data_IF_686718771714
#
_entry.id   IF_686718771714
#
_cell.length_a   1.000
_cell.length_b   1.000
_cell.length_c   1.000
_cell.angle_alpha   90.00
_cell.angle_beta   90.00
_cell.angle_gamma   90.00
#
_symmetry.space_group_name_H-M   'P 1'
#
loop_
_entity.id
_entity.type
_entity.pdbx_description
1 polymer ?
#
# COMPACT_ATOMS: atom_id res chain seq x y z
N UNK A 1 -2.38 -28.29 6.47
CA UNK A 1 -3.24 -26.92 6.86
C UNK A 1 -4.39 -26.32 5.96
N UNK A 2 -5.14 -26.27 6.04
CA UNK A 2 -6.12 -25.78 5.17
C UNK A 2 -6.95 -24.48 5.00
N UNK A 3 -7.10 -23.66 3.95
CA UNK A 3 -7.78 -22.08 4.10
C UNK A 3 -9.34 -22.79 3.43
N UNK A 4 -9.86 -22.01 4.23
CA UNK A 4 -11.10 -22.27 3.97
C UNK A 4 -11.82 -20.83 3.75
N UNK A 5 -12.09 -20.45 2.69
CA UNK A 5 -12.62 -18.87 1.97
C UNK A 5 -14.03 -19.25 1.83
N UNK A 6 -14.78 -18.66 2.72
CA UNK A 6 -16.56 -18.83 2.71
C UNK A 6 -17.28 -17.26 2.33
N UNK A 7 -16.26 -16.52 1.82
CA UNK A 7 -16.28 -14.80 1.06
C UNK A 7 -16.05 -14.91 -0.30
N UNK A 8 -16.29 -13.87 -0.90
CA UNK A 8 -16.46 -14.00 -2.21
C UNK A 8 -14.85 -13.10 -2.65
N UNK A 9 -14.22 -12.45 -1.49
CA UNK A 9 -12.83 -11.86 -1.80
C UNK A 9 -11.75 -12.94 -2.14
N UNK A 10 -10.86 -11.79 -2.63
CA UNK A 10 -9.37 -13.10 -2.93
C UNK A 10 -9.20 -13.28 -1.23
N UNK A 11 -8.13 -14.38 -1.21
CA UNK A 11 -8.01 -15.10 -0.12
C UNK A 11 -6.46 -16.10 -0.27
N UNK A 12 -5.41 -15.22 0.53
CA UNK A 12 -4.05 -16.36 0.84
C UNK A 12 -3.85 -15.87 2.23
N UNK A 13 -2.69 -16.95 1.96
CA UNK A 13 -1.59 -16.70 3.48
C UNK A 13 -0.30 -17.29 3.25
N UNK A 14 0.76 -16.68 4.01
CA UNK A 14 1.74 -16.92 4.25
C UNK A 14 2.61 -17.37 5.76
N UNK A 15 3.86 -17.73 5.87
CA UNK A 15 4.37 -17.75 7.24
C UNK A 15 5.29 -17.04 6.89
N UNK A 16 5.29 -16.34 8.53
CA UNK A 16 6.92 -15.45 8.63
C UNK A 16 7.42 -15.81 9.65
N UNK A 17 8.33 -14.78 10.29
CA UNK A 17 8.91 -15.12 11.55
C UNK A 17 8.43 -13.61 12.22
N UNK A 18 8.32 -13.76 13.70
CA UNK A 18 8.23 -12.89 14.61
C UNK A 18 9.93 -12.46 14.49
N UNK A 19 10.44 -11.66 15.22
CA UNK A 19 12.07 -11.05 15.77
C UNK A 19 12.67 -12.06 17.21
N UNK A 20 11.62 -12.47 17.42
CA UNK A 20 11.80 -13.62 19.17
C UNK A 20 12.06 -15.07 18.75
N UNK A 21 11.92 -15.21 17.30
CA UNK A 21 12.15 -16.24 16.24
C UNK A 21 10.65 -17.41 16.01
N UNK A 22 9.70 -16.92 16.78
CA UNK A 22 8.38 -17.69 16.58
C UNK A 22 8.14 -17.48 15.45
N UNK A 23 7.71 -18.76 14.68
CA UNK A 23 6.67 -18.78 13.30
C UNK A 23 5.60 -17.96 13.62
N UNK A 24 4.84 -17.19 12.48
CA UNK A 24 3.49 -16.86 12.36
C UNK A 24 2.22 -17.31 11.28
N UNK A 25 1.47 -17.52 11.00
CA UNK A 25 0.39 -18.09 10.14
C UNK A 25 0.31 -16.36 10.25
N UNK A 26 0.03 -15.22 8.78
CA UNK A 26 -0.43 -14.48 8.17
C UNK A 26 -1.64 -14.92 6.96
N UNK A 27 -2.89 -14.29 7.30
CA UNK A 27 -3.86 -14.70 6.17
C UNK A 27 -3.94 -12.67 5.67
N UNK A 28 -4.12 -13.02 4.03
CA UNK A 28 -4.40 -11.84 3.68
C UNK A 28 -5.49 -12.17 2.93
N UNK A 29 -6.42 -10.93 2.97
CA UNK A 29 -7.76 -10.88 2.48
C UNK A 29 -8.33 -9.89 1.52
N UNK A 30 -7.91 -10.07 0.28
CA UNK A 30 -8.71 -8.40 -0.29
C UNK A 30 -9.32 -8.46 -1.15
N UNK A 31 -10.05 -7.34 -1.28
CA UNK A 31 -11.53 -7.02 -2.10
C UNK A 31 -11.63 -5.34 -2.94
N UNK A 32 -12.23 -5.54 -4.19
CA UNK A 32 -12.33 -4.49 -4.54
C UNK A 32 -14.06 -3.92 -4.87
N UNK A 33 -13.68 -3.10 -4.85
CA UNK A 33 -15.38 -2.12 -4.61
C UNK A 33 -15.12 -1.13 -5.74
N UNK A 34 -16.31 -0.74 -6.30
CA UNK A 34 -16.48 0.37 -7.73
C UNK A 34 -16.08 1.68 -6.62
N UNK A 35 -14.81 2.69 -7.02
CA UNK A 35 -14.77 3.61 -6.28
C UNK A 35 -15.78 4.66 -6.28
N UNK A 36 -16.30 5.24 -7.54
CA UNK A 36 -17.97 5.78 -7.82
C UNK A 36 -18.77 4.98 -7.68
N UNK A 37 -19.05 5.49 -5.96
CA UNK A 37 -20.57 4.63 -5.83
C UNK A 37 -21.83 5.42 -6.29
N UNK A 38 -22.63 5.05 -6.47
CA UNK A 38 -24.09 5.89 -6.81
C UNK A 38 -24.31 7.03 -5.62
N UNK A 39 -25.07 7.84 -6.38
CA UNK A 39 -25.34 8.71 -5.30
C UNK A 39 -26.11 8.76 -4.12
N UNK A 40 -25.47 8.92 -3.37
CA UNK A 40 -26.20 8.48 -1.56
C UNK A 40 -26.01 6.91 -0.93
N UNK A 41 -25.34 6.48 -2.38
CA UNK A 41 -25.02 4.30 -2.07
C UNK A 41 -23.62 4.36 -0.96
N UNK A 42 -23.47 3.67 -0.42
CA UNK A 42 -21.65 2.93 -0.47
C UNK A 42 -21.14 2.45 -1.74
N UNK A 43 -19.72 2.52 -1.71
CA UNK A 43 -19.17 1.44 -2.85
C UNK A 43 -19.63 0.38 -2.57
N UNK A 44 -20.14 -0.11 -4.09
CA UNK A 44 -20.53 -1.24 -4.42
C UNK A 44 -19.16 -2.26 -4.72
N UNK A 45 -19.46 -3.88 -4.38
CA UNK A 45 -18.45 -4.77 -4.70
C UNK A 45 -18.42 -4.90 -5.71
N UNK A 46 -16.95 -4.74 -6.34
CA UNK A 46 -17.01 -5.33 -8.02
C UNK A 46 -17.15 -6.58 -8.48
N UNK A 47 -17.63 -6.88 -9.65
CA UNK A 47 -17.76 -8.32 -10.28
C UNK A 47 -17.12 -8.71 -10.51
N UNK A 48 -15.85 -7.86 -11.02
CA UNK A 48 -14.31 -8.78 -11.09
C UNK A 48 -13.11 -8.39 -9.59
N UNK A 49 -12.71 -8.95 -9.34
CA UNK A 49 -11.93 -9.18 -7.91
C UNK A 49 -10.67 -9.19 -8.44
N UNK A 50 -9.54 -8.07 -7.93
CA UNK A 50 -8.11 -8.15 -8.13
C UNK A 50 -7.37 -9.29 -7.41
N UNK A 51 -6.56 -9.91 -8.17
CA UNK A 51 -5.95 -10.95 -7.59
C UNK A 51 -5.09 -10.17 -6.53
N UNK A 52 -4.72 -11.20 -5.49
CA UNK A 52 -3.77 -10.57 -3.90
C UNK A 52 -2.46 -11.19 -4.95
N UNK A 53 -0.99 -10.11 -5.14
CA UNK A 53 -0.01 -9.77 -5.58
C UNK A 53 0.85 -10.47 -4.40
N UNK A 54 1.56 -11.60 -5.10
CA UNK A 54 2.98 -12.08 -4.52
C UNK A 54 3.96 -11.46 -4.46
N UNK A 55 4.66 -10.10 -5.09
CA UNK A 55 5.50 -9.51 -4.90
C UNK A 55 4.80 -8.02 -6.08
N UNK A 56 6.25 -7.38 -5.77
CA UNK A 56 5.98 -5.87 -5.56
C UNK A 56 6.41 -5.86 -6.94
N UNK A 57 4.67 -4.83 -7.56
CA UNK A 57 4.58 -4.83 -9.52
C UNK A 57 5.08 -3.12 -9.91
N UNK A 58 6.40 -3.39 -10.71
CA UNK A 58 7.41 -2.14 -11.10
C UNK A 58 6.71 -1.52 -12.87
N UNK A 59 7.49 -0.63 -13.15
CA UNK A 59 7.32 -0.74 -14.61
C UNK A 59 8.25 -1.58 -15.59
N UNK A 60 8.68 -0.82 -16.70
CA UNK A 60 9.74 -1.84 -17.22
C UNK A 60 10.98 -1.83 -16.95
N UNK A 61 11.71 -1.43 -15.59
CA UNK A 61 12.97 -1.40 -15.20
C UNK A 61 12.78 -1.14 -13.32
N UNK A 62 12.55 -2.27 -12.94
CA UNK A 62 12.22 -2.64 -11.71
C UNK A 62 13.73 -2.05 -10.26
N UNK A 63 15.10 -1.82 -11.42
CA UNK A 63 15.80 -1.13 -10.60
C UNK A 63 15.50 0.28 -11.00
N UNK A 64 15.23 0.68 -11.44
CA UNK A 64 15.16 2.50 -11.64
C UNK A 64 13.39 3.17 -11.62
N UNK A 65 12.71 2.29 -11.47
CA UNK A 65 10.97 2.59 -11.36
C UNK A 65 10.43 2.04 -10.03
N UNK A 66 9.79 3.25 -9.65
CA UNK A 66 9.27 3.11 -8.44
C UNK A 66 8.09 1.87 -8.19
N UNK A 67 7.77 1.22 -7.14
CA UNK A 67 6.67 0.28 -7.26
C UNK A 67 5.43 1.02 -7.68
N UNK A 68 5.05 0.01 -8.40
CA UNK A 68 3.09 0.64 -8.37
C UNK A 68 2.46 -0.11 -8.12
N UNK A 69 2.70 -1.43 -7.10
CA UNK A 69 1.96 -2.03 -6.01
C UNK A 69 3.00 -2.34 -5.39
N UNK A 70 2.56 -2.90 -3.95
CA UNK A 70 3.24 -3.81 -3.47
C UNK A 70 2.56 -5.18 -3.11
N UNK A 71 3.57 -5.93 -3.15
CA UNK A 71 2.96 -7.57 -2.56
C UNK A 71 2.09 -7.66 -1.29
N UNK A 72 0.89 -8.27 -1.37
CA UNK A 72 -0.20 -8.17 -0.26
C UNK A 72 0.68 -9.24 0.89
N UNK A 73 1.75 -9.53 0.95
CA UNK A 73 1.96 -10.65 1.82
C UNK A 73 2.94 -9.89 2.93
N UNK A 74 2.60 -8.56 3.16
CA UNK A 74 3.13 -7.61 4.33
C UNK A 74 2.76 -8.89 5.47
N UNK A 75 3.91 -9.35 6.66
CA UNK A 75 3.70 -9.97 7.66
C UNK A 75 2.69 -9.32 8.75
N UNK A 76 3.02 -7.90 9.08
CA UNK A 76 2.34 -7.10 10.19
C UNK A 76 2.53 -5.76 9.40
N UNK A 77 1.34 -4.98 9.57
CA UNK A 77 1.07 -3.64 9.33
C UNK A 77 1.30 -2.68 10.32
N UNK A 78 1.34 -2.06 11.01
CA UNK A 78 0.87 -2.02 12.63
C UNK A 78 -0.40 -0.54 12.59
N UNK A 79 0.16 0.21 10.72
CA UNK A 79 -1.13 0.95 10.74
C UNK A 79 -1.84 0.35 9.21
N UNK A 80 -2.81 1.21 8.63
CA UNK A 80 -3.27 1.03 7.20
C UNK A 80 -2.99 2.14 6.48
N UNK A 81 -2.32 1.69 5.25
CA UNK A 81 -1.72 2.37 4.38
C UNK A 81 -2.45 2.97 3.61
N UNK A 82 -2.87 4.55 3.00
CA UNK A 82 -3.57 4.93 1.86
C UNK A 82 -2.81 4.92 1.20
N UNK A 83 -2.85 4.36 -0.15
CA UNK A 83 -2.03 4.04 -1.74
C UNK A 83 -3.07 4.69 -2.57
N UNK A 84 -2.72 5.14 -3.52
CA UNK A 84 -3.05 5.77 -4.89
C UNK A 84 -2.43 5.58 -6.12
N UNK A 85 -2.68 4.90 -7.05
CA UNK A 85 -2.31 4.68 -8.13
C UNK A 85 -2.70 5.61 -9.51
N UNK A 86 -2.59 7.18 -9.54
CA UNK A 86 -3.41 8.10 -10.13
C UNK A 86 -2.78 9.09 -11.39
N UNK A 87 -3.55 10.13 -11.52
CA UNK A 87 -2.62 11.12 -12.66
C UNK A 87 -3.40 12.58 -12.17
N UNK A 88 -2.86 13.28 -11.93
CA UNK A 88 -3.54 14.86 -12.00
C UNK A 88 -3.71 15.00 -13.26
N UNK A 89 -5.31 15.64 -13.10
CA UNK A 89 -6.18 16.04 -13.83
C UNK A 89 -6.07 18.06 -13.98
N UNK A 90 -5.81 18.41 -15.05
CA UNK A 90 -6.30 19.97 -15.35
C UNK A 90 -7.88 20.20 -14.96
N UNK A 91 -8.11 21.21 -14.58
CA UNK A 91 -9.70 21.11 -13.72
C UNK A 91 -10.26 21.90 -15.61
N UNK A 92 -11.54 21.46 -15.56
CA UNK A 92 -12.06 21.69 -16.71
C UNK A 92 -12.01 21.62 -18.54
N UNK A 93 -11.38 19.93 -18.21
CA UNK A 93 -10.10 20.13 -19.34
C UNK A 93 -9.30 21.14 -20.58
N UNK A 94 -8.93 22.04 -19.74
CA UNK A 94 -8.19 23.26 -19.95
C UNK A 94 -6.97 22.29 -19.99
N UNK A 95 -5.76 22.88 -20.75
CA UNK A 95 -4.43 22.41 -20.12
C UNK A 95 -4.11 23.96 -18.98
N UNK A 96 -2.64 23.66 -18.72
CA UNK A 96 -2.52 24.43 -17.42
C UNK A 96 -1.09 24.36 -17.13
N UNK A 97 -0.39 25.00 -16.46
CA UNK A 97 1.11 24.81 -16.29
C UNK A 97 1.01 24.58 -14.67
N UNK A 98 0.41 24.57 -13.91
CA UNK A 98 0.13 23.87 -12.29
C UNK A 98 -1.19 23.62 -11.86
N UNK A 99 -1.20 22.98 -11.30
CA UNK A 99 -2.85 22.78 -10.37
C UNK A 99 -2.48 21.70 -8.84
N UNK A 100 -2.64 22.18 -7.77
CA UNK A 100 -2.70 21.56 -6.45
C UNK A 100 -3.88 20.36 -6.77
N UNK A 101 -2.93 19.50 -5.84
CA UNK A 101 -3.64 18.24 -6.12
C UNK A 101 -4.24 17.79 -4.52
N UNK A 102 -5.10 16.64 -4.31
CA UNK A 102 -5.54 16.05 -2.91
C UNK A 102 -5.95 15.13 -2.69
N UNK A 103 -5.82 13.89 -1.78
CA UNK A 103 -6.42 12.99 -1.30
C UNK A 103 -6.93 13.04 -0.19
N UNK A 104 -8.15 12.76 0.87
CA UNK A 104 -8.36 12.60 1.66
C UNK A 104 -8.93 11.25 2.09
N UNK A 105 -8.78 10.54 3.04
CA UNK A 105 -9.35 9.41 3.74
C UNK A 105 -9.26 9.25 5.19
N UNK A 106 -10.71 9.93 5.42
CA UNK A 106 -10.67 9.83 7.39
C UNK A 106 -10.08 11.33 7.51
N UNK A 107 -8.97 11.12 8.38
CA UNK A 107 -8.25 11.80 8.92
C UNK A 107 -6.80 12.08 8.15
N UNK A 108 -6.72 11.01 7.61
CA UNK A 108 -5.34 11.72 6.21
C UNK A 108 -5.96 12.37 5.16
N UNK A 109 -5.05 13.47 5.19
CA UNK A 109 -5.10 14.71 4.43
C UNK A 109 -3.80 14.71 3.54
N UNK A 110 -3.88 14.65 2.22
CA UNK A 110 -2.50 15.08 1.77
C UNK A 110 -2.49 15.42 0.37
N UNK A 111 -2.22 17.19 0.54
CA UNK A 111 -1.92 17.96 -1.03
C UNK A 111 -0.51 18.50 -1.10
N UNK A 112 -0.76 18.42 -2.49
CA UNK A 112 1.25 19.08 -3.35
C UNK A 112 0.60 19.51 -4.43
N UNK A 113 1.44 20.44 -5.10
CA UNK A 113 1.48 21.00 -6.46
C UNK A 113 2.26 20.24 -7.35
N UNK A 114 1.37 19.69 -8.75
CA UNK A 114 1.85 19.01 -9.71
C UNK A 114 1.73 19.98 -11.01
N UNK A 115 3.65 20.29 -11.15
CA UNK A 115 3.74 21.47 -11.98
C UNK A 115 4.05 20.98 -13.26
N UNK A 116 3.57 21.48 -14.71
CA UNK A 116 4.01 21.02 -16.01
C UNK A 116 5.49 20.56 -15.83
N UNK A 117 5.95 19.92 -17.35
CA UNK A 117 7.12 19.81 -17.59
C UNK A 117 8.40 20.56 -17.34
N UNK A 118 9.12 20.88 -17.13
CA UNK A 118 10.27 21.56 -16.36
C UNK A 118 11.69 20.87 -17.02
N UNK A 119 12.41 21.88 -17.30
CA UNK A 119 13.98 21.33 -16.95
C UNK A 119 14.87 22.51 -16.34
N UNK A 120 15.79 21.74 -16.23
CA UNK A 120 16.89 22.65 -15.18
C UNK A 120 17.81 23.75 -16.75
N UNK A 121 17.97 24.72 -16.75
CA UNK A 121 18.71 25.46 -17.77
C UNK A 121 19.42 26.68 -17.20
N UNK A 122 21.08 26.66 -18.00
CA UNK A 122 22.08 27.29 -17.26
C UNK A 122 21.99 28.83 -17.60
N UNK A 123 21.46 29.86 -17.25
CA UNK A 123 21.45 30.59 -17.20
C UNK A 123 22.76 31.61 -16.41
N UNK A 124 22.83 32.83 -16.92
CA UNK A 124 24.48 33.97 -16.34
C UNK A 124 24.45 34.13 -14.95
N UNK A 125 23.37 33.81 -14.07
CA UNK A 125 23.51 34.22 -12.82
C UNK A 125 23.14 32.50 -12.65
N UNK A 126 23.66 31.25 -13.33
CA UNK A 126 23.57 29.87 -12.44
C UNK A 126 22.35 28.68 -13.32
N UNK A 127 22.10 28.02 -12.68
CA UNK A 127 21.06 27.06 -13.16
C UNK A 127 19.64 27.75 -12.47
N UNK A 128 18.99 27.38 -13.31
CA UNK A 128 17.33 28.10 -12.64
C UNK A 128 16.42 27.09 -13.60
N UNK A 129 15.27 27.08 -13.08
CA UNK A 129 13.90 26.22 -13.65
C UNK A 129 13.48 27.05 -15.09
N UNK A 130 13.82 26.10 -16.12
CA UNK A 130 12.54 27.11 -17.44
C UNK A 130 11.35 26.62 -16.89
N UNK A 131 10.55 27.64 -17.62
CA UNK A 131 8.77 27.85 -17.50
C UNK A 131 8.33 26.28 -17.64
N UNK A 132 7.16 26.20 -16.66
CA UNK A 132 6.62 25.25 -17.49
C UNK A 132 6.09 24.74 -18.50
N UNK A 133 5.78 24.07 -18.66
CA UNK A 133 4.61 23.75 -20.41
C UNK A 133 3.65 23.02 -19.79
N UNK A 134 2.43 23.68 -20.66
CA UNK A 134 1.17 23.05 -20.27
C UNK A 134 0.88 21.91 -20.59
N UNK A 135 -0.19 21.55 -19.28
CA UNK A 135 -0.76 19.76 -19.62
C UNK A 135 -2.00 19.87 -19.22
N UNK A 136 -2.59 18.84 -19.56
CA UNK A 136 -4.37 18.53 -19.32
C UNK A 136 -4.29 16.81 -18.59
N UNK A 137 -3.67 16.12 -18.58
CA UNK A 137 -3.26 15.21 -17.54
C UNK A 137 -1.71 14.99 -17.41
N UNK A 138 -1.22 14.96 -16.29
CA UNK A 138 -0.19 14.26 -16.00
C UNK A 138 0.12 13.15 -15.01
N UNK A 139 1.09 12.04 -14.68
CA UNK A 139 1.14 11.22 -13.58
C UNK A 139 1.79 11.70 -12.78
N UNK A 140 1.33 11.27 -11.81
CA UNK A 140 1.98 11.21 -10.18
C UNK A 140 2.13 9.91 -10.09
N UNK A 141 3.92 9.94 -9.70
CA UNK A 141 4.48 8.84 -9.21
C UNK A 141 5.93 9.03 -8.55
N UNK A 142 6.56 8.54 -7.36
CA UNK A 142 7.72 8.88 -6.84
C UNK A 142 8.99 9.17 -8.54
N UNK A 143 8.56 8.09 -9.60
CA UNK A 143 9.25 8.19 -10.78
C UNK A 143 9.26 9.48 -11.89
N UNK A 144 8.02 10.52 -10.87
CA UNK A 144 7.61 11.81 -11.36
C UNK A 144 8.43 12.75 -10.34
N UNK A 145 8.71 12.64 -8.99
CA UNK A 145 9.09 12.69 -8.17
C UNK A 145 10.67 13.73 -7.96
N UNK A 146 10.40 14.28 -6.80
CA UNK A 146 12.37 14.84 -6.27
C UNK A 146 13.10 13.89 -6.16
N UNK A 147 14.46 13.29 -6.31
CA UNK A 147 14.95 12.70 -5.95
C UNK A 147 15.46 11.81 -7.03
N UNK A 148 15.97 11.15 -7.37
CA UNK A 148 16.81 10.20 -7.68
C UNK A 148 18.47 9.93 -7.63
N UNK A 149 19.77 9.16 -8.60
CA UNK A 149 20.41 8.96 -8.16
C UNK A 149 21.48 9.61 -9.61
N UNK A 150 22.51 10.33 -9.06
CA UNK A 150 23.20 11.07 -9.72
C UNK A 150 24.85 10.22 -9.62
N UNK A 151 25.13 10.11 -11.27
CA UNK A 151 26.32 9.31 -11.35
C UNK A 151 27.20 10.28 -12.05
N UNK A 152 28.40 10.50 -11.52
CA UNK A 152 29.73 11.69 -11.90
C UNK A 152 29.99 10.93 -13.85
N UNK A 153 29.41 12.07 -14.75
CA UNK A 153 30.33 11.32 -15.58
C UNK A 153 31.82 11.04 -16.11
N UNK A 154 32.10 9.85 -16.59
CA UNK A 154 33.05 9.86 -16.66
C UNK A 154 33.79 8.61 -15.28
N UNK A 155 32.95 8.78 -14.33
CA UNK A 155 33.38 8.46 -13.30
C UNK A 155 32.56 7.81 -12.19
N UNK A 156 31.64 6.34 -12.77
CA UNK A 156 30.49 5.36 -12.34
C UNK A 156 30.96 5.29 -11.22
N UNK A 157 31.81 4.96 -10.04
CA UNK A 157 32.27 5.15 -8.71
C UNK A 157 31.90 6.04 -8.22
N UNK A 158 31.79 7.30 -8.82
CA UNK A 158 31.06 8.68 -7.92
C UNK A 158 29.95 9.08 -8.33
N UNK A 159 28.76 8.11 -7.15
CA UNK A 159 27.35 7.96 -7.15
C UNK A 159 26.86 8.36 -6.05
N UNK A 160 25.93 9.63 -6.44
CA UNK A 160 25.36 9.91 -5.08
C UNK A 160 23.74 10.06 -5.47
N UNK A 161 23.21 9.60 -4.02
CA UNK A 161 21.92 8.84 -4.14
C UNK A 161 20.72 9.49 -3.04
N UNK A 162 19.57 10.15 -3.87
CA UNK A 162 18.86 10.76 -3.03
C UNK A 162 17.92 10.01 -2.09
N UNK A 163 18.20 9.48 -0.95
CA UNK A 163 17.90 8.41 -0.52
C UNK A 163 16.46 8.39 0.19
N UNK A 164 15.57 9.43 0.21
CA UNK A 164 14.22 9.86 0.22
C UNK A 164 13.35 8.83 -0.83
N UNK A 165 13.90 9.06 -2.38
CA UNK A 165 13.35 8.76 -2.90
C UNK A 165 14.89 8.67 -4.47
N UNK A 166 15.54 7.29 -4.27
CA UNK A 166 16.38 6.70 -5.19
C UNK A 166 15.96 6.73 -6.56
N UNK A 167 15.09 6.74 -6.84
CA UNK A 167 14.23 6.50 -8.38
C UNK A 167 13.72 7.55 -9.02
N UNK A 168 13.37 8.93 -8.44
CA UNK A 168 13.19 10.19 -9.04
C UNK A 168 13.79 10.67 -9.59
N UNK A 169 13.17 11.88 -10.12
CA UNK A 169 14.22 13.15 -10.87
C UNK A 169 14.56 13.93 -10.78
N UNK A 170 15.48 15.13 -11.26
CA UNK A 170 15.80 16.00 -10.72
C UNK A 170 16.93 16.51 -9.78
N UNK A 171 17.22 15.64 -8.84
CA UNK A 171 18.55 15.71 -7.85
C UNK A 171 19.76 15.65 -8.66
N UNK A 172 20.76 16.18 -8.88
CA UNK A 172 21.76 16.54 -9.36
C UNK A 172 22.91 17.06 -8.14
N UNK A 173 23.88 15.74 -8.22
CA UNK A 173 25.17 16.70 -6.80
C UNK A 173 26.20 17.54 -7.23
N UNK A 174 26.62 16.48 -8.81
CA UNK A 174 28.05 16.87 -9.03
C UNK A 174 27.86 18.09 -10.00
N UNK A 175 26.80 18.41 -10.04
CA UNK A 175 26.00 19.65 -11.50
C UNK A 175 26.76 19.49 -12.74
N UNK A 176 27.08 18.52 -13.26
CA UNK A 176 27.35 17.81 -14.54
C UNK A 176 26.11 17.63 -15.42
N UNK A 177 26.17 18.02 -16.89
CA UNK A 177 25.08 17.79 -17.58
C UNK A 177 23.51 18.22 -17.17
N UNK A 178 23.53 19.98 -16.66
CA UNK A 178 22.32 20.23 -15.57
C UNK A 178 21.69 20.32 -16.99
N UNK A 179 22.20 21.04 -18.05
CA UNK A 179 21.24 21.74 -18.92
C UNK A 179 20.51 21.13 -19.56
N UNK A 180 19.17 21.12 -19.75
CA UNK A 180 17.84 20.02 -20.63
C UNK A 180 17.56 18.99 -19.31
N UNK A 181 18.31 18.59 -18.21
CA UNK A 181 17.90 17.81 -17.29
C UNK A 181 16.07 18.02 -16.93
N UNK A 182 15.76 17.32 -16.43
CA UNK A 182 14.34 16.85 -17.00
C UNK A 182 14.17 17.25 -14.82
N UNK A 183 13.34 18.23 -14.50
CA UNK A 183 12.59 18.12 -13.38
C UNK A 183 11.60 17.24 -12.61
N UNK A 184 11.39 17.90 -11.78
CA UNK A 184 9.92 16.87 -11.19
C UNK A 184 8.85 17.67 -11.83
N UNK A 185 7.90 16.70 -11.71
CA UNK A 185 6.34 17.50 -11.93
C UNK A 185 5.89 17.36 -10.99
N UNK A 186 6.65 17.14 -9.52
CA UNK A 186 5.43 17.23 -8.05
C UNK A 186 6.05 18.15 -6.77
N UNK A 187 5.99 18.83 -6.14
CA UNK A 187 6.65 19.72 -5.32
C UNK A 187 5.62 19.86 -4.32
N UNK A 188 6.37 19.78 -2.88
CA UNK A 188 5.01 20.57 -1.58
C UNK A 188 4.23 22.54 -1.90
N UNK A 189 3.74 21.69 -1.50
CA UNK A 189 2.57 23.27 -1.57
C UNK A 189 3.17 24.36 -1.29
N UNK A 190 3.55 25.11 -1.64
CA UNK A 190 4.56 26.30 -1.39
C UNK A 190 5.82 25.97 -1.52
N UNK A 191 6.16 25.14 -1.34
CA UNK A 191 7.99 25.44 -1.74
C UNK A 191 8.21 24.65 -2.31
N UNK A 192 8.27 25.63 -3.61
CA UNK A 192 9.20 24.97 -5.56
C UNK A 192 10.30 24.72 -5.08
N UNK A 193 10.76 23.95 -6.09
CA UNK A 193 11.83 23.52 -6.04
C UNK A 193 12.79 24.08 -7.09
N UNK A 194 14.06 24.48 -6.65
CA UNK A 194 14.96 25.95 -7.32
C UNK A 194 16.31 25.42 -7.24
N UNK A 195 16.43 24.06 -6.54
CA UNK A 195 18.01 23.57 -6.41
C UNK A 195 18.00 22.16 -6.96
N UNK A 196 19.01 21.99 -7.96
CA UNK A 196 19.26 20.38 -8.01
C UNK A 196 19.66 19.31 -6.69
N UNK A 197 20.22 20.59 -6.14
CA UNK A 197 20.75 19.58 -4.52
C UNK A 197 20.39 19.82 -3.45
N UNK A 198 18.65 20.92 -3.30
CA UNK A 198 17.91 20.60 -2.41
C UNK A 198 17.64 19.56 -1.62
N UNK A 199 17.02 19.85 -0.65
CA UNK A 199 16.45 18.88 -0.02
C UNK A 199 14.81 18.81 0.63
N UNK A 200 14.53 18.22 -0.78
CA UNK A 200 13.07 18.50 -1.15
C UNK A 200 12.31 17.16 -0.58
N UNK A 201 10.83 17.22 0.31
CA UNK A 201 10.37 15.73 0.19
C UNK A 201 10.03 15.82 -1.48
N UNK A 202 9.69 13.93 -1.90
CA UNK A 202 9.01 13.87 -2.44
C UNK A 202 7.60 13.37 -2.34
N UNK A 203 7.12 14.30 -3.52
CA UNK A 203 5.33 14.23 -3.52
C UNK A 203 4.80 13.33 -4.82
N UNK A 204 4.50 12.40 -4.16
CA UNK A 204 3.61 11.04 -4.70
C UNK A 204 2.61 10.55 -3.15
N UNK A 205 1.73 9.48 -3.98
CA UNK A 205 0.48 8.87 -3.54
C UNK A 205 0.88 7.50 -3.38
N UNK A 206 1.79 6.51 -4.36
CA UNK A 206 1.84 5.54 -4.32
C UNK A 206 2.72 5.08 -3.86
N UNK A 207 2.70 3.50 -3.55
CA UNK A 207 3.94 3.05 -2.58
C UNK A 207 5.71 3.50 -2.92
N UNK A 208 6.39 3.74 -1.79
CA UNK A 208 7.66 3.53 -1.09
C UNK A 208 8.17 1.76 -1.33
N UNK A 209 9.46 2.07 -1.89
CA UNK A 209 10.36 1.07 -2.02
C UNK A 209 10.87 0.44 -0.92
N UNK A 210 10.77 -0.58 -0.56
CA UNK A 210 11.88 -1.09 0.48
C UNK A 210 13.12 -1.04 1.01
N UNK A 211 13.93 -0.49 -0.28
CA UNK A 211 15.18 -0.45 0.34
C UNK A 211 15.62 1.11 0.11
N UNK A 212 14.37 2.09 0.26
CA UNK A 212 14.37 3.54 0.70
C UNK A 212 14.64 4.13 1.92
N UNK A 213 15.09 5.39 2.36
CA UNK A 213 15.34 6.03 3.64
C UNK A 213 13.97 5.71 4.51
N UNK A 214 12.89 5.77 4.11
CA UNK A 214 11.84 6.11 4.87
C UNK A 214 11.47 5.04 5.23
N UNK A 215 12.02 3.45 4.78
CA UNK A 215 11.68 2.50 5.10
C UNK A 215 12.81 1.50 5.61
N UNK A 216 14.18 1.23 4.82
CA UNK A 216 14.83 0.47 5.05
C UNK A 216 15.59 0.59 6.46
N UNK A 217 15.16 2.05 7.09
CA UNK A 217 16.03 1.85 8.30
C UNK A 217 15.28 1.43 9.61
N UNK A 218 13.93 0.54 9.23
CA UNK A 218 13.06 -0.10 10.56
C UNK A 218 13.57 -1.77 9.67
N UNK A 219 14.46 -1.94 8.83
CA UNK A 219 15.06 -3.66 8.85
C UNK A 219 15.41 -3.93 9.89
N UNK A 220 15.90 -2.91 11.01
CA UNK A 220 16.81 -3.58 11.71
C UNK A 220 18.60 -3.21 11.32
N UNK A 221 19.79 -4.52 12.27
CA UNK A 221 20.23 -4.32 12.30
C UNK A 221 21.60 -5.95 11.68
N UNK A 222 21.62 -5.27 11.03
CA UNK A 222 22.15 -7.01 10.03
C UNK A 222 23.75 -6.96 10.17
N UNK A 223 24.26 -6.84 11.29
CA UNK A 223 25.72 -6.90 11.51
C UNK A 223 26.21 -9.11 11.52
N UNK A 224 27.68 -8.38 12.35
CA UNK A 224 28.44 -9.39 12.30
C UNK A 224 27.77 -10.44 13.90
N UNK A 225 27.26 -9.82 14.72
CA UNK A 225 26.66 -9.96 15.57
C UNK A 225 25.47 -10.79 15.42
N UNK A 226 24.11 -9.94 14.50
CA UNK A 226 23.06 -11.20 13.64
C UNK A 226 23.47 -12.40 13.10
N UNK A 227 24.59 -12.40 12.49
CA UNK A 227 25.23 -13.67 11.47
C UNK A 227 25.42 -14.78 12.72
N UNK A 228 26.26 -14.37 13.72
CA UNK A 228 26.92 -15.00 14.44
C UNK A 228 25.59 -15.99 15.76
N UNK A 229 24.96 -14.98 15.88
CA UNK A 229 23.84 -15.08 17.33
C UNK A 229 21.95 -15.55 17.00
N UNK A 230 21.61 -14.77 15.70
CA UNK A 230 20.70 -14.46 15.48
C UNK A 230 20.30 -15.37 13.74
N UNK A 231 20.95 -15.25 12.92
CA UNK A 231 21.00 -15.83 11.78
C UNK A 231 20.14 -17.42 12.14
N UNK A 232 19.13 -17.85 11.25
CA UNK A 232 18.69 -17.19 10.25
C UNK A 232 17.02 -16.20 10.88
N UNK A 233 16.90 -15.58 11.74
CA UNK A 233 16.23 -15.01 12.35
C UNK A 233 15.76 -13.37 11.95
N UNK A 234 15.33 -12.75 12.00
CA UNK A 234 15.04 -11.10 12.11
C UNK A 234 15.70 -10.42 13.27
N UNK A 235 16.51 -9.36 12.95
CA UNK A 235 17.15 -9.01 14.30
C UNK A 235 16.42 -8.33 15.54
N UNK A 236 17.56 -8.55 16.62
CA UNK A 236 16.00 -7.66 17.59
C UNK A 236 15.22 -6.36 17.44
N UNK A 237 16.31 -5.80 16.66
CA UNK A 237 15.66 -4.46 16.41
C UNK A 237 14.24 -3.99 15.14
N UNK A 238 14.30 -4.91 14.93
CA UNK A 238 13.80 -5.42 13.26
C UNK A 238 12.17 -4.34 14.08
N UNK A 239 11.42 -3.44 13.10
CA UNK A 239 10.71 -2.54 13.23
C UNK A 239 9.41 -3.46 12.16
N UNK A 240 8.16 -3.54 12.49
CA UNK A 240 7.30 -4.27 11.72
C UNK A 240 7.05 -2.50 10.65
N UNK A 241 6.97 -1.43 11.44
CA UNK A 241 7.09 -0.08 10.22
C UNK A 241 7.76 -0.62 8.98
N UNK A 242 8.56 -1.53 8.67
CA UNK A 242 9.66 -1.29 7.65
C UNK A 242 8.19 -2.14 6.28
N UNK A 243 7.43 -2.84 6.81
CA UNK A 243 5.90 -3.15 5.86
C UNK A 243 4.97 -1.58 5.58
N UNK A 244 5.15 -0.86 6.06
CA UNK A 244 4.20 0.13 5.89
C UNK A 244 5.09 0.65 4.51
N UNK A 245 4.34 0.63 3.43
CA UNK A 245 4.30 1.02 1.66
C UNK A 245 3.90 2.75 2.01
N UNK A 246 3.28 2.96 2.85
CA UNK A 246 3.17 4.61 2.85
C UNK A 246 3.88 5.30 3.74
N UNK A 247 3.87 6.87 3.12
CA UNK A 247 4.51 7.38 4.06
C UNK A 247 4.02 8.43 5.41
N UNK A 248 4.27 8.28 6.45
CA UNK A 248 3.84 8.26 7.64
C UNK A 248 2.26 9.60 7.47
N UNK A 249 2.75 10.87 7.00
CA UNK A 249 1.79 11.31 6.21
C UNK A 249 0.23 10.74 5.25
N UNK A 250 0.82 9.79 5.10
CA UNK A 250 -0.30 8.56 4.47
C UNK A 250 -0.75 7.29 5.36
N UNK A 251 -0.61 7.46 6.46
CA UNK A 251 -1.30 6.39 7.12
C UNK A 251 -2.02 7.07 8.57
N UNK A 252 -3.11 5.60 8.78
CA UNK A 252 -4.01 5.79 9.77
C UNK A 252 -4.35 4.76 10.79
N UNK A 253 -4.80 4.82 12.25
CA UNK A 253 -5.53 3.75 12.78
C UNK A 253 -6.19 2.96 11.76
N UNK A 254 -6.32 1.52 12.02
CA UNK A 254 -7.48 0.77 11.39
C UNK A 254 -8.49 1.37 11.01
N UNK A 255 -9.04 1.33 9.58
CA UNK A 255 -10.20 2.25 9.51
C UNK A 255 -11.37 1.25 9.78
N UNK A 256 -12.59 1.32 10.48
CA UNK A 256 -13.77 0.56 10.84
C UNK A 256 -14.84 0.72 9.74
N UNK A 257 -14.71 1.52 8.37
CA UNK A 257 -15.82 1.69 7.20
C UNK A 257 -16.25 2.68 7.74
N UNK A 258 -16.67 3.56 7.12
CA UNK A 258 -17.59 5.20 6.68
C UNK A 258 -17.04 6.00 6.40
N UNK A 259 -15.37 5.97 6.75
CA UNK A 259 -14.26 6.94 6.55
C UNK A 259 -14.54 7.53 5.17
N UNK A 260 -14.33 9.05 4.87
CA UNK A 260 -14.59 9.74 3.83
C UNK A 260 -13.53 9.73 2.84
N UNK A 261 -13.76 9.56 1.75
CA UNK A 261 -12.85 9.16 0.61
C UNK A 261 -12.64 10.46 -0.58
N UNK A 262 -12.20 11.88 -0.50
CA UNK A 262 -12.43 12.68 -1.19
C UNK A 262 -10.97 13.23 -1.98
N UNK A 263 -11.03 12.62 -3.15
CA UNK A 263 -9.82 13.49 -4.20
C UNK A 263 -10.42 14.82 -4.76
N UNK A 264 -9.18 15.35 -5.17
CA UNK A 264 -9.19 17.23 -5.50
C UNK A 264 -8.25 16.90 -7.18
N UNK A 265 -8.79 17.00 -7.80
CA UNK A 265 -7.59 17.07 -9.15
C UNK A 265 -6.89 15.58 -9.71
N UNK A 266 -8.02 14.43 -8.90
CA UNK A 266 -6.89 13.29 -8.93
C UNK A 266 -7.51 12.30 -9.76
N UNK A 267 -8.73 12.73 -10.49
CA UNK A 267 -9.92 11.91 -11.48
C UNK A 267 -10.35 13.25 -13.06
N UNK A 268 -10.80 12.85 -13.79
CA UNK A 268 -11.42 13.08 -14.56
C UNK A 268 -12.43 14.61 -14.42
N UNK A 269 -13.29 14.23 -13.63
CA UNK A 269 -14.24 15.05 -12.94
C UNK A 269 -14.09 16.31 -11.99
N UNK A 270 -12.48 16.43 -11.70
CA UNK A 270 -12.33 17.66 -10.82
C UNK A 270 -12.28 17.27 -9.01
N UNK A 271 -13.30 16.24 -9.01
CA UNK A 271 -13.80 16.30 -7.64
C UNK A 271 -14.69 15.31 -7.78
N UNK A 272 -13.72 14.26 -6.76
CA UNK A 272 -14.39 13.07 -6.50
C UNK A 272 -14.73 12.66 -5.09
N UNK A 273 -16.01 12.07 -4.63
CA UNK A 273 -16.49 11.75 -3.32
C UNK A 273 -16.81 10.41 -2.94
N UNK A 274 -16.66 9.63 -1.77
CA UNK A 274 -16.83 8.21 -1.75
C UNK A 274 -16.80 8.28 0.05
N UNK A 275 -16.51 6.70 0.17
CA UNK A 275 -16.55 6.69 1.31
C UNK A 275 -15.43 4.93 1.64
N UNK A 276 -15.05 4.93 2.39
CA UNK A 276 -14.56 3.57 2.50
C UNK A 276 -16.16 2.64 3.24
N UNK A 277 -16.44 1.34 2.46
CA UNK A 277 -17.63 0.13 2.43
C UNK A 277 -17.10 0.47 4.22
N UNK A 278 -18.20 -0.23 4.73
CA UNK A 278 -18.18 -0.60 6.25
C UNK A 278 -18.39 -2.38 5.91
N UNK A 279 -17.46 -3.16 5.74
CA UNK A 279 -17.43 -4.31 6.00
C UNK A 279 -16.10 -4.85 6.86
N UNK A 280 -16.44 -5.68 7.59
CA UNK A 280 -15.38 -6.46 8.72
C UNK A 280 -15.12 -8.00 8.22
N UNK A 281 -14.10 -8.38 8.67
CA UNK A 281 -13.61 -9.84 8.00
C UNK A 281 -12.73 -10.14 9.29
N UNK A 282 -13.01 -11.61 9.25
CA UNK A 282 -12.94 -12.37 10.83
C UNK A 282 -12.05 -13.67 10.28
N UNK A 283 -10.71 -14.05 10.35
CA UNK A 283 -10.35 -14.89 10.29
C UNK A 283 -10.12 -16.11 11.61
N UNK A 284 -10.48 -17.46 11.55
CA UNK A 284 -10.79 -18.44 12.50
C UNK A 284 -9.27 -19.25 12.19
N UNK A 285 -8.84 -19.36 13.58
CA UNK A 285 -7.67 -20.45 12.99
C UNK A 285 -7.76 -21.70 14.18
N UNK A 286 -8.17 -22.92 13.15
CA UNK A 286 -8.56 -24.08 14.21
C UNK A 286 -7.08 -24.69 14.55
N UNK A 287 -6.90 -25.44 15.98
CA UNK A 287 -5.49 -25.90 16.25
C UNK A 287 -5.87 -27.55 15.64
N UNK A 288 -5.03 -28.47 15.46
CA UNK A 288 -5.16 -30.07 15.13
C UNK A 288 -5.47 -30.65 16.72
N UNK A 289 -5.35 -29.97 17.80
CA UNK A 289 -5.25 -30.85 19.02
C UNK A 289 -6.77 -30.00 19.77
N UNK A 290 -7.48 -29.47 18.92
CA UNK A 290 -8.73 -28.77 19.74
C UNK A 290 -7.88 -26.88 20.22
N UNK A 291 -9.49 -26.29 20.25
CA UNK A 291 -8.84 -25.08 20.74
C UNK A 291 -9.01 -24.04 18.73
N UNK A 292 -10.05 -22.83 19.07
CA UNK A 292 -10.56 -22.22 17.84
C UNK A 292 -10.06 -20.53 18.75
N UNK A 293 -9.10 -20.37 17.41
CA UNK A 293 -8.77 -18.56 17.69
C UNK A 293 -9.70 -17.59 16.83
N UNK A 294 -10.46 -16.75 17.32
CA UNK A 294 -11.43 -16.28 16.40
C UNK A 294 -9.92 -14.87 15.88
N UNK A 295 -10.28 -14.08 15.39
CA UNK A 295 -8.97 -12.86 15.01
C UNK A 295 -9.95 -12.01 14.05
N UNK A 296 -10.38 -10.57 14.58
CA UNK A 296 -11.16 -9.17 13.61
C UNK A 296 -9.41 -9.44 12.86
N UNK A 297 -9.84 -9.10 11.30
CA UNK A 297 -8.39 -8.95 10.89
C UNK A 297 -8.88 -7.54 10.43
N UNK A 298 -7.50 -6.91 10.29
CA UNK A 298 -7.23 -5.28 10.47
C UNK A 298 -6.91 -5.01 9.19
N UNK A 299 -8.10 -3.83 8.67
CA UNK A 299 -7.90 -3.63 7.18
C UNK A 299 -7.30 -2.60 7.62
N UNK A 300 -5.89 -3.20 6.64
CA UNK A 300 -4.22 -2.44 7.13
C UNK A 300 -4.02 -1.23 5.46
N UNK A 301 -4.60 -1.70 4.43
CA UNK A 301 -4.68 -1.15 3.20
C UNK A 301 -5.54 -0.75 2.20
N UNK A 302 -5.53 0.44 2.05
CA UNK A 302 -6.70 1.28 0.95
C UNK A 302 -5.78 1.41 -0.29
N UNK A 303 -5.82 1.28 -1.28
CA UNK A 303 -5.43 1.27 -2.42
C UNK A 303 -6.59 1.70 -3.53
N UNK A 304 -6.03 2.84 -4.20
CA UNK A 304 -7.26 3.81 -5.04
C UNK A 304 -7.03 4.20 -6.30
N UNK A 305 -7.48 3.43 -6.95
CA UNK A 305 -7.16 3.42 -8.82
C UNK A 305 -8.07 4.43 -9.49
N UNK A 306 -8.29 5.64 -9.61
CA UNK A 306 -9.59 6.69 -9.99
C UNK A 306 -9.80 6.10 -11.44
N UNK A 307 -8.79 6.11 -12.04
CA UNK A 307 -8.72 5.89 -13.47
C UNK A 307 -9.61 4.56 -14.22
N UNK A 308 -9.19 3.66 -13.27
CA UNK A 308 -9.79 1.98 -13.29
C UNK A 308 -11.09 2.46 -12.37
N UNK A 309 -11.76 3.36 -11.82
CA UNK A 309 -12.91 3.78 -10.99
C UNK A 309 -12.75 2.09 -9.63
N UNK A 310 -11.53 1.69 -9.29
CA UNK A 310 -11.63 0.62 -8.22
C UNK A 310 -11.00 1.10 -6.83
N UNK A 311 -11.20 0.81 -6.35
CA UNK A 311 -11.32 0.69 -4.34
C UNK A 311 -11.06 -0.33 -3.98
N UNK A 312 -9.31 -0.99 -3.79
CA UNK A 312 -8.81 -2.33 -3.11
C UNK A 312 -8.51 -1.95 -1.71
N UNK A 313 -9.09 -2.71 -1.43
CA UNK A 313 -8.86 -2.92 0.74
C UNK A 313 -8.39 -4.18 1.03
N UNK A 314 -7.62 -4.42 1.50
CA UNK A 314 -6.60 -5.39 2.31
C UNK A 314 -6.88 -5.48 3.79
N UNK A 315 -7.66 -6.94 4.09
CA UNK A 315 -7.60 -6.92 5.87
C UNK A 315 -6.06 -8.05 6.02
N UNK A 316 -5.88 -7.84 7.39
CA UNK A 316 -4.20 -8.95 7.46
C UNK A 316 -5.06 -9.31 8.67
N UNK A 317 -5.10 -10.58 9.09
CA UNK A 317 -4.83 -11.32 10.48
C UNK A 317 -3.85 -12.08 10.45
N UNK A 318 -3.04 -12.24 11.62
CA UNK A 318 -2.52 -13.18 11.98
C UNK A 318 -2.41 -14.22 13.29
N UNK A 319 -1.59 -15.45 13.24
CA UNK A 319 -1.72 -15.79 14.35
C UNK A 319 -0.04 -16.40 14.84
N UNK A 320 0.22 -16.13 15.82
CA UNK A 320 1.22 -16.50 16.31
C UNK A 320 1.46 -18.58 16.60
N UNK A 321 2.46 -18.75 16.38
CA UNK A 321 2.43 -20.24 16.30
C UNK A 321 3.21 -20.73 18.04
N UNK A 322 3.03 -21.37 18.26
CA UNK A 322 3.49 -21.66 19.74
C UNK A 322 4.25 -23.05 19.27
N UNK A 323 4.45 -24.08 18.16
CA UNK A 323 5.63 -25.05 17.47
C UNK A 323 6.01 -24.81 16.23
N UNK A 324 5.18 -24.84 15.73
CA UNK A 324 5.23 -25.25 14.12
C UNK A 324 4.19 -24.89 13.02
N UNK A 325 4.26 -24.65 11.95
CA UNK A 325 2.93 -24.27 11.06
C UNK A 325 2.13 -25.23 10.85
N UNK A 326 2.50 -26.52 11.30
CA UNK A 326 1.50 -27.79 11.12
C UNK A 326 0.77 -27.58 12.36
N UNK A 327 0.59 -26.85 13.25
CA UNK A 327 0.15 -26.95 14.62
C UNK A 327 -1.37 -26.47 13.93
N UNK A 328 -2.13 -25.51 13.11
CA UNK A 328 -3.38 -25.46 12.67
C UNK A 328 -3.59 -26.56 11.58
N UNK A 329 -4.94 -27.01 12.24
CA UNK A 329 -5.76 -28.03 10.79
C UNK A 329 -6.15 -26.81 9.99
N UNK A 330 -6.98 -25.76 9.92
CA UNK A 330 -7.94 -25.05 8.88
C UNK A 330 -7.76 -23.73 9.57
N UNK A 331 -7.71 -22.89 8.31
CA UNK A 331 -8.09 -21.55 8.56
C UNK A 331 -9.24 -21.13 7.71
N UNK A 332 -10.74 -20.41 8.33
CA UNK A 332 -11.13 -19.87 8.24
C UNK A 332 -11.77 -18.20 7.64
N UNK A 333 -12.01 -18.14 7.07
CA UNK A 333 -12.03 -16.47 6.52
C UNK A 333 -13.98 -16.01 6.25
N UNK A 334 -14.51 -15.07 6.63
CA UNK A 334 -15.70 -15.14 6.91
C UNK A 334 -15.82 -13.43 6.93
N UNK A 335 -16.96 -13.08 6.34
CA UNK A 335 -17.15 -11.55 6.74
C UNK A 335 -18.22 -11.43 7.85
N UNK A 336 -18.04 -10.66 8.61
CA UNK A 336 -19.07 -9.75 9.89
C UNK A 336 -20.31 -10.60 9.94
N UNK A 337 -21.23 -9.98 8.78
CA UNK A 337 -22.49 -10.55 8.64
C UNK A 337 -22.94 -11.49 8.07
N UNK A 338 -21.98 -12.55 8.03
CA UNK A 338 -21.96 -14.14 7.71
C UNK A 338 -21.91 -14.60 9.15
N UNK A 339 -20.99 -14.30 9.93
CA UNK A 339 -20.98 -15.01 11.38
C UNK A 339 -22.04 -14.86 12.23
N UNK A 340 -22.38 -16.53 12.42
CA UNK A 340 -23.66 -16.90 13.41
C UNK A 340 -22.84 -17.98 14.54
N UNK A 341 -23.70 -17.09 16.17
CA UNK A 341 -22.91 -18.05 17.24
C UNK A 341 -22.67 -19.24 16.85
N UNK A 342 -24.34 -19.86 16.66
CA UNK A 342 -24.37 -21.77 16.00
C UNK A 342 -22.99 -22.09 15.10
N UNK A 343 -22.73 -21.22 14.33
CA UNK A 343 -21.95 -22.25 13.12
C UNK A 343 -20.66 -22.03 14.02
N UNK A 344 -20.36 -20.82 14.60
CA UNK A 344 -18.90 -20.73 15.26
C UNK A 344 -18.85 -22.05 16.04
N UNK A 345 -19.75 -22.19 17.28
CA UNK A 345 -19.54 -22.95 18.16
C UNK A 345 -19.49 -24.56 17.77
N UNK A 346 -20.30 -24.90 16.58
CA UNK A 346 -20.33 -26.11 15.50
C UNK A 346 -18.72 -26.30 15.43
N UNK A 347 -18.08 -25.42 14.69
CA UNK A 347 -16.72 -25.67 14.46
C UNK A 347 -15.71 -25.79 15.41
N UNK A 348 -16.27 -24.99 16.63
CA UNK A 348 -15.23 -24.87 17.65
C UNK A 348 -15.47 -26.54 18.31
N UNK A 349 -16.52 -27.22 18.41
CA UNK A 349 -16.97 -28.70 18.74
C UNK A 349 -16.73 -29.27 17.63
N UNK A 350 -16.55 -29.58 16.93
CA UNK A 350 -16.70 -30.30 15.54
C UNK A 350 -17.51 -30.84 15.08
N UNK A 351 -19.02 -30.21 15.05
CA UNK A 351 -20.45 -30.62 15.35
C UNK A 351 -20.48 -30.08 13.79
N UNK A 352 -21.40 -31.30 12.71
CA UNK A 352 -22.09 -30.32 11.45
C UNK A 352 -22.85 -29.45 12.21
N UNK A 353 -22.66 -27.97 11.62
CA UNK A 353 -23.63 -26.68 11.74
C UNK A 353 -24.77 -26.89 10.62
N UNK A 354 -26.19 -27.23 10.56
CA UNK A 354 -27.20 -26.19 9.92
C UNK A 354 -27.60 -25.82 9.61
N UNK A 355 -28.19 -25.15 8.91
CA UNK A 355 -28.77 -23.66 8.90
C UNK A 355 -30.10 -23.23 8.92
N UNK A 356 -30.77 -24.74 9.06
CA UNK A 356 -32.37 -24.81 9.44
C UNK A 356 -32.51 -25.92 9.74
N UNK A 357 -33.61 -25.85 10.17
CA UNK A 357 -34.48 -27.73 10.45
C UNK A 357 -34.61 -28.75 8.93
N UNK A 358 -34.82 -28.05 8.14
CA UNK A 358 -34.69 -28.61 6.48
C UNK A 358 -33.50 -29.34 6.42
N UNK A 359 -32.21 -29.14 6.78
CA UNK A 359 -31.02 -29.23 6.53
C UNK A 359 -30.68 -30.67 6.93
N UNK A 360 -31.53 -30.81 8.35
CA UNK A 360 -31.29 -31.79 8.93
C UNK A 360 -31.48 -33.24 7.99
N UNK A 361 -30.15 -33.89 8.73
CA UNK A 361 -30.27 -35.56 8.02
C UNK A 361 -31.42 -36.04 8.08
N UNK A 362 -32.51 -36.85 7.73
CA UNK A 362 -33.57 -37.51 8.23
C UNK A 362 -33.11 -38.58 8.92
N UNK A 363 -34.75 -38.26 9.92
CA UNK A 363 -34.50 -39.35 11.10
C UNK A 363 -34.32 -40.91 10.56
N UNK A 364 -33.34 -41.33 11.45
CA UNK A 364 -33.42 -42.72 10.73
C UNK A 364 -34.17 -43.20 12.34
N UNK A 365 -35.39 -43.88 11.34
CA UNK A 365 -36.52 -44.88 12.53
C UNK A 365 -35.92 -45.70 12.52
N UNK A 366 -35.59 -45.79 13.79
CA UNK A 366 -35.15 -46.99 14.33
C UNK A 366 -36.10 -48.51 14.61
#
# INVERSE_FOLDING_TARGET
>A
MKLTNQTSFETGWTVGFMPDGREMVMVAVKATYRLRAEKGAPPALAETQEKLREADEFGDDPAADAPRHENDFALFKPRCDVLMKGQAYAPQGRTIKRVDVGLRVGNVEKTFSVVGPRVWVHGLMGTTASDPLEFGVQPISYDTAFGGTDVEPGSPHRTETYLPNPVGIGFCKFKKNLDGMRMPLTEERGVPIRDPMGAYTPMALGPIGRSWAPRFRYAGTYDTRWQEEKLPFLPDDFDFHYFQAAPPDQTLPYPTGGEPIVLVNLSQEGRLVSQLPRTQVFVTFLKKKGGVVETAANLDTVFIEPDKDQLCLTWRARYILERDPFELSEMVVERGEDRSPGKSRARATGKTYYASLADLPPRRRR
#
